data_IF_770671017203
#
_entry.id   IF_770671017203
#
_cell.length_a   1.000
_cell.length_b   1.000
_cell.length_c   1.000
_cell.angle_alpha   90.00
_cell.angle_beta   90.00
_cell.angle_gamma   90.00
#
_symmetry.space_group_name_H-M   'P 1'
#
loop_
_entity.id
_entity.type
_entity.pdbx_description
1 polymer ?
#
# COMPACT_ATOMS: atom_id res chain seq x y z
N UNK A 1 -18.34 1.38 8.92
CA UNK A 1 -17.73 2.26 8.25
C UNK A 1 -18.89 2.30 7.27
N UNK A 2 -18.98 3.62 6.34
CA UNK A 2 -20.27 4.14 5.54
C UNK A 2 -19.08 2.99 4.35
N UNK A 3 -20.07 2.30 3.76
CA UNK A 3 -19.40 1.18 2.51
C UNK A 3 -19.72 2.62 1.16
N UNK A 4 -18.37 2.78 0.60
CA UNK A 4 -18.29 3.76 -0.48
C UNK A 4 -18.88 3.07 -1.65
N UNK A 5 -19.31 2.02 -1.78
CA UNK A 5 -19.99 1.38 -2.80
C UNK A 5 -21.71 1.22 -2.18
N UNK A 6 -22.66 1.03 -2.51
CA UNK A 6 -23.78 0.45 -1.94
C UNK A 6 -23.22 -0.97 -1.48
N UNK A 7 -24.43 -1.20 -0.47
CA UNK A 7 -24.34 -2.41 0.41
C UNK A 7 -24.54 -3.61 -0.33
N UNK A 8 -25.31 -4.01 -1.29
CA UNK A 8 -25.26 -4.89 -2.15
C UNK A 8 -24.29 -5.23 -3.18
N UNK A 9 -23.44 -4.17 -2.86
CA UNK A 9 -22.00 -4.27 -4.31
C UNK A 9 -20.86 -4.62 -3.48
N UNK A 10 -20.73 -4.13 -2.42
CA UNK A 10 -19.85 -4.39 -1.06
C UNK A 10 -20.17 -5.66 -0.63
N UNK A 11 -21.27 -6.29 -0.32
CA UNK A 11 -21.70 -7.67 -0.16
C UNK A 11 -21.07 -8.52 -0.94
N UNK A 12 -21.40 -8.21 -2.03
CA UNK A 12 -21.35 -9.49 -3.67
C UNK A 12 -19.74 -9.08 -3.78
N UNK A 13 -18.79 -8.18 -3.59
CA UNK A 13 -17.68 -8.69 -3.93
C UNK A 13 -16.98 -8.99 -2.62
N UNK A 14 -17.52 -8.64 -1.91
CA UNK A 14 -16.90 -10.06 -0.40
C UNK A 14 -17.19 -11.35 -0.42
N UNK A 15 -18.33 -11.72 -1.22
CA UNK A 15 -18.56 -13.04 -1.32
C UNK A 15 -17.88 -14.04 -2.72
N UNK A 16 -17.13 -13.12 -3.52
CA UNK A 16 -16.23 -13.51 -4.22
C UNK A 16 -14.75 -12.87 -4.25
N UNK A 17 -14.07 -13.03 -3.22
CA UNK A 17 -12.96 -12.34 -2.24
C UNK A 17 -11.64 -13.75 -2.73
N UNK A 18 -10.81 -13.64 -3.31
CA UNK A 18 -9.96 -14.93 -3.66
C UNK A 18 -10.11 -15.14 -2.40
N UNK A 19 -9.79 -17.01 -1.85
CA UNK A 19 -9.79 -17.11 -0.40
C UNK A 19 -8.45 -16.84 -0.16
N UNK A 20 -8.05 -16.44 1.39
CA UNK A 20 -6.71 -16.32 2.01
C UNK A 20 -6.39 -18.29 2.29
N UNK A 21 -5.02 -18.32 2.52
CA UNK A 21 -4.64 -19.39 3.03
C UNK A 21 -4.33 -19.43 4.69
N UNK A 22 -4.08 -20.43 5.48
CA UNK A 22 -4.28 -20.70 6.30
C UNK A 22 -3.24 -19.33 7.57
N UNK A 23 -2.27 -19.42 6.34
CA UNK A 23 -0.78 -17.84 7.09
C UNK A 23 -1.92 -16.81 6.66
N UNK A 24 -2.20 -16.55 5.71
CA UNK A 24 -3.15 -15.14 5.44
C UNK A 24 -4.22 -14.53 6.64
N UNK A 25 -5.19 -15.70 7.25
CA UNK A 25 -5.60 -16.12 7.63
C UNK A 25 -5.36 -15.48 9.44
N UNK A 26 -4.71 -16.40 9.47
CA UNK A 26 -4.24 -16.14 10.78
C UNK A 26 -3.59 -14.56 10.79
N UNK A 27 -2.93 -13.72 10.36
CA UNK A 27 -2.19 -12.53 9.86
C UNK A 27 -3.35 -11.62 9.93
N UNK A 28 -4.20 -11.74 9.49
CA UNK A 28 -5.32 -11.09 9.37
C UNK A 28 -6.34 -10.95 10.93
N UNK A 29 -6.65 -12.71 11.61
CA UNK A 29 -6.80 -12.13 12.97
C UNK A 29 -5.75 -11.69 14.18
N UNK A 30 -4.50 -12.08 13.43
CA UNK A 30 -3.52 -11.40 14.21
C UNK A 30 -3.95 -9.63 14.91
N UNK A 31 -4.14 -9.14 13.27
CA UNK A 31 -3.96 -7.59 13.22
C UNK A 31 -5.43 -7.10 13.73
N UNK A 32 -6.48 -8.13 13.64
CA UNK A 32 -7.53 -7.71 14.42
C UNK A 32 -8.01 -8.06 16.09
N UNK A 33 -6.75 -8.78 16.46
CA UNK A 33 -6.66 -8.84 17.46
C UNK A 33 -5.74 -7.92 18.34
N UNK A 34 -5.13 -7.31 17.74
CA UNK A 34 -4.21 -6.56 18.40
C UNK A 34 -4.30 -4.97 17.75
N UNK A 35 -5.34 -4.74 17.08
CA UNK A 35 -5.54 -3.89 15.85
C UNK A 35 -4.12 -2.96 15.14
N UNK A 36 -3.50 -3.80 14.37
CA UNK A 36 -2.76 -3.66 13.41
C UNK A 36 -3.17 -3.24 12.38
N UNK A 37 -3.00 -1.72 11.74
CA UNK A 37 -3.35 -1.61 10.76
C UNK A 37 -2.78 -2.66 9.18
N UNK A 38 -3.50 -3.40 8.41
CA UNK A 38 -2.27 -4.09 7.33
C UNK A 38 -3.74 -3.25 6.52
N UNK A 39 -3.13 -3.70 5.36
CA UNK A 39 -3.68 -3.70 3.81
C UNK A 39 -4.71 -4.37 3.46
N UNK A 40 -6.24 -4.16 2.93
CA UNK A 40 -7.27 -5.24 2.87
C UNK A 40 -6.71 -6.21 1.89
N UNK A 41 -7.96 -7.32 2.17
CA UNK A 41 -7.20 -8.84 0.43
C UNK A 41 -7.46 -7.83 -0.72
N UNK A 42 -8.27 -6.97 -0.58
CA UNK A 42 -8.43 -6.90 -2.35
C UNK A 42 -7.31 -5.85 -2.47
N UNK A 43 -6.25 -5.01 -1.79
CA UNK A 43 -5.50 -4.00 -1.70
C UNK A 43 -4.20 -5.14 -2.03
N UNK A 44 -4.10 -6.10 -1.69
CA UNK A 44 -2.45 -6.47 -1.38
C UNK A 44 -2.82 -7.31 -2.50
N UNK A 45 -3.81 -8.26 -2.54
CA UNK A 45 -4.18 -8.85 -4.17
C UNK A 45 -3.85 -8.30 -5.09
N UNK A 46 -4.41 -7.03 -5.49
CA UNK A 46 -4.26 -5.78 -6.58
C UNK A 46 -2.93 -5.74 -6.52
N UNK A 47 -1.92 -5.42 -5.55
CA UNK A 47 -0.53 -5.19 -5.53
C UNK A 47 0.30 -6.70 -6.05
N UNK A 48 0.07 -8.22 -5.71
CA UNK A 48 -0.04 -8.66 -6.55
C UNK A 48 -0.64 -9.16 -8.00
N UNK A 49 -1.40 -8.28 -8.66
CA UNK A 49 -1.80 -8.67 -9.86
C UNK A 49 -0.54 -7.71 -10.77
N UNK A 50 0.10 -6.45 -9.87
CA UNK A 50 0.29 -5.68 -10.67
C UNK A 50 1.58 -5.89 -10.54
N UNK A 51 2.33 -6.34 -9.28
CA UNK A 51 3.24 -7.36 -9.63
C UNK A 51 3.83 -8.35 -10.86
N UNK A 52 3.14 -8.87 -10.70
CA UNK A 52 3.01 -9.66 -11.88
C UNK A 52 2.77 -9.61 -13.03
N UNK A 53 1.82 -8.59 -13.36
CA UNK A 53 1.54 -8.00 -14.84
C UNK A 53 2.71 -7.21 -15.60
N UNK A 54 3.72 -6.69 -14.76
CA UNK A 54 4.80 -5.86 -14.59
C UNK A 54 5.83 -6.35 -14.99
N UNK A 55 5.90 -7.83 -14.49
CA UNK A 55 6.71 -8.36 -14.25
C UNK A 55 8.04 -7.73 -13.06
N UNK A 56 7.57 -7.56 -11.86
CA UNK A 56 8.17 -6.65 -10.99
C UNK A 56 9.46 -7.62 -10.21
N UNK A 57 10.43 -7.34 -10.52
CA UNK A 57 11.83 -7.59 -9.64
C UNK A 57 11.46 -7.13 -8.52
N UNK A 58 11.47 -5.65 -8.27
CA UNK A 58 12.12 -5.09 -6.70
C UNK A 58 10.70 -4.27 -6.84
N UNK A 59 10.10 -4.24 -5.40
CA UNK A 59 9.46 -3.34 -5.21
C UNK A 59 9.64 -2.53 -3.49
N UNK A 60 9.31 -1.32 -3.57
CA UNK A 60 9.70 -0.60 -2.84
C UNK A 60 8.19 -0.45 -1.96
N UNK A 61 7.76 -0.55 -0.35
CA UNK A 61 6.94 -0.44 0.62
C UNK A 61 7.26 0.57 1.55
N UNK A 62 5.92 1.43 1.89
CA UNK A 62 6.12 2.35 2.85
C UNK A 62 5.64 1.87 3.74
N UNK A 63 5.33 1.13 4.93
CA UNK A 63 4.76 0.41 5.84
C UNK A 63 4.53 -0.80 6.14
N UNK A 64 5.62 -1.35 6.85
CA UNK A 64 5.23 -3.25 6.94
C UNK A 64 4.02 -3.65 7.61
N UNK A 65 4.05 -2.93 8.29
CA UNK A 65 3.48 -3.39 9.69
C UNK A 65 3.63 -4.99 10.36
N UNK A 66 2.68 -6.04 10.28
CA UNK A 66 2.74 -7.28 10.40
C UNK A 66 3.46 -7.95 8.71
N UNK A 67 3.53 -7.46 7.37
CA UNK A 67 4.61 -8.00 6.96
C UNK A 67 2.92 -8.20 5.87
N UNK A 68 1.63 -8.20 5.68
CA UNK A 68 0.71 -8.70 4.88
C UNK A 68 0.92 -8.74 3.41
N UNK A 69 1.46 -7.56 2.74
CA UNK A 69 1.19 -6.79 2.10
C UNK A 69 2.89 -7.39 1.44
N UNK A 70 3.67 -7.03 2.28
CA UNK A 70 4.86 -7.54 1.52
C UNK A 70 5.07 -8.99 1.46
N UNK A 71 4.73 -9.64 1.94
CA UNK A 71 4.39 -11.33 1.61
C UNK A 71 4.21 -11.57 0.42
N UNK A 72 2.62 -10.57 0.16
CA UNK A 72 2.00 -11.17 -0.29
C UNK A 72 2.64 -11.05 -2.04
N UNK A 73 3.49 -9.46 -2.08
CA UNK A 73 4.33 -9.18 -2.91
C UNK A 73 5.43 -10.32 -3.22
N UNK A 74 6.34 -10.58 -2.14
CA UNK A 74 7.35 -11.70 -2.59
C UNK A 74 6.83 -13.28 -2.46
N UNK A 75 5.70 -13.52 -2.29
CA UNK A 75 5.38 -14.86 -3.26
C UNK A 75 5.19 -14.89 -4.48
N UNK A 76 5.21 -13.35 -5.51
CA UNK A 76 5.49 -13.87 -6.89
C UNK A 76 6.78 -13.62 -7.30
N UNK A 77 8.01 -13.45 -6.16
CA UNK A 77 9.61 -13.51 -6.64
C UNK A 77 10.20 -12.68 -6.80
N UNK A 78 9.55 -11.06 -6.66
CA UNK A 78 9.80 -9.44 -6.36
C UNK A 78 10.29 -10.18 -5.12
N UNK A 79 11.58 -8.90 -5.48
CA UNK A 79 12.40 -8.44 -3.84
C UNK A 79 11.73 -7.27 -3.26
N UNK A 80 11.51 -7.15 -2.20
CA UNK A 80 10.86 -5.97 -1.10
C UNK A 80 11.40 -5.80 0.04
N UNK A 81 11.90 -3.82 -0.52
CA UNK A 81 12.23 -3.25 0.24
C UNK A 81 11.45 -2.80 1.14
N UNK A 82 11.15 -2.58 2.38
CA UNK A 82 10.12 -1.97 2.99
C UNK A 82 10.73 -1.13 4.33
N UNK A 83 9.66 -1.08 5.25
CA UNK A 83 9.78 0.21 6.29
C UNK A 83 8.98 -0.42 7.34
N UNK A 84 9.59 0.02 8.69
CA UNK A 84 8.74 -0.03 9.88
C UNK A 84 9.70 0.64 10.98
N UNK A 85 8.88 1.08 12.02
CA UNK A 85 9.53 1.41 12.81
C UNK A 85 9.20 0.61 14.59
N UNK A 86 7.90 -0.31 14.27
CA UNK A 86 7.35 -0.94 15.54
C UNK A 86 8.06 -1.97 15.57
N UNK A 87 9.04 -2.16 16.64
CA UNK A 87 9.72 -3.54 16.73
C UNK A 87 9.19 -4.99 17.21
N UNK A 88 7.96 -4.50 17.69
CA UNK A 88 7.10 -6.03 17.58
C UNK A 88 6.24 -6.23 16.30
N UNK A 89 6.03 -5.39 15.77
CA UNK A 89 5.28 -5.38 14.08
C UNK A 89 6.75 -6.01 13.05
N UNK A 90 7.90 -5.32 13.60
CA UNK A 90 9.33 -5.87 12.34
C UNK A 90 9.37 -7.56 12.85
N UNK A 91 9.65 -7.41 14.51
CA UNK A 91 9.71 -9.31 14.89
C UNK A 91 8.62 -10.20 13.98
N UNK A 92 7.25 -9.81 14.24
CA UNK A 92 5.90 -10.62 13.43
C UNK A 92 6.20 -10.94 12.50
N UNK A 93 6.42 -9.80 11.34
CA UNK A 93 6.35 -9.66 10.21
C UNK A 93 7.55 -10.94 9.41
N UNK A 94 8.84 -10.93 10.00
CA UNK A 94 10.11 -11.64 9.66
C UNK A 94 9.38 -12.98 10.50
N UNK A 95 8.55 -13.26 11.49
CA UNK A 95 8.35 -14.51 11.51
C UNK A 95 7.72 -15.31 10.24
N UNK A 96 6.45 -14.71 10.12
CA UNK A 96 5.61 -14.92 9.26
C UNK A 96 6.29 -15.13 7.83
N UNK A 97 6.78 -14.00 7.20
CA UNK A 97 8.10 -14.24 6.38
C UNK A 97 8.69 -15.81 6.05
N UNK A 98 9.39 -16.04 7.58
CA UNK A 98 10.41 -16.88 7.59
C UNK A 98 9.29 -18.63 7.22
N UNK A 99 7.76 -18.57 8.22
CA UNK A 99 7.02 -19.44 7.70
C UNK A 99 6.50 -19.49 6.18
N UNK A 100 6.41 -18.51 5.91
CA UNK A 100 5.98 -19.13 4.29
C UNK A 100 7.36 -18.97 3.36
N UNK A 101 8.11 -19.13 3.85
CA UNK A 101 9.80 -19.24 2.95
C UNK A 101 10.09 -17.44 2.10
N UNK A 102 9.72 -16.70 2.45
CA UNK A 102 9.76 -15.70 1.32
C UNK A 102 10.79 -14.76 2.13
N UNK A 103 11.39 -15.02 3.24
CA UNK A 103 12.39 -14.16 4.11
C UNK A 103 13.16 -13.62 3.36
N UNK A 104 14.08 -14.77 2.67
CA UNK A 104 14.93 -14.14 1.43
C UNK A 104 15.09 -13.24 0.47
N UNK A 105 13.86 -12.59 0.49
CA UNK A 105 13.51 -11.34 -0.39
C UNK A 105 12.67 -10.54 0.00
N UNK A 106 12.71 -10.41 0.89
CA UNK A 106 12.47 -9.16 2.08
C UNK A 106 13.11 -8.47 3.02
N UNK A 107 13.53 -7.53 3.10
CA UNK A 107 14.63 -6.40 3.61
C UNK A 107 13.78 -5.31 3.85
N UNK A 108 13.67 -5.25 5.32
CA UNK A 108 12.76 -4.26 6.62
C UNK A 108 13.90 -3.38 7.23
N UNK A 109 13.52 -1.84 7.14
CA UNK A 109 14.48 -1.31 7.13
C UNK A 109 13.89 -0.57 8.60
N UNK A 110 14.55 -0.85 9.96
CA UNK A 110 13.90 -0.55 11.22
C UNK A 110 13.92 1.24 11.66
N UNK A 111 13.38 1.74 10.57
CA UNK A 111 13.20 3.31 11.48
C UNK A 111 12.33 4.04 9.95
N UNK A 112 12.23 5.26 9.90
CA UNK A 112 11.15 5.98 9.31
C UNK A 112 11.55 5.99 7.95
N UNK A 113 10.48 5.68 7.18
CA UNK A 113 10.24 5.66 5.72
C UNK A 113 11.33 6.40 5.75
N UNK A 114 11.21 8.20 5.52
CA UNK A 114 11.59 9.13 4.91
C UNK A 114 13.27 9.12 4.72
N UNK A 115 13.67 8.46 6.42
CA UNK A 115 14.82 8.60 6.75
C UNK A 115 15.47 7.06 6.19
N UNK A 116 14.71 5.99 5.17
CA UNK A 116 15.10 4.95 4.89
C UNK A 116 15.46 5.14 3.60
N UNK A 117 14.61 6.35 2.97
CA UNK A 117 15.13 6.51 1.71
C UNK A 117 16.10 7.12 1.01
N UNK A 118 17.59 7.45 2.23
CA UNK A 118 18.70 7.73 2.22
C UNK A 118 19.23 6.71 1.80
N UNK A 119 19.32 5.64 1.98
CA UNK A 119 20.11 4.34 2.16
C UNK A 119 19.31 3.31 0.88
N UNK A 120 18.48 3.66 0.39
CA UNK A 120 17.83 2.66 -0.67
C UNK A 120 18.06 3.39 -2.47
N UNK A 121 18.52 2.51 -2.86
CA UNK A 121 18.80 2.44 -4.53
C UNK A 121 17.68 1.99 -5.39
N UNK A 122 17.24 3.02 -6.22
CA UNK A 122 16.47 1.69 -7.30
C UNK A 122 17.26 1.57 -8.10
N UNK A 123 16.66 0.81 -9.38
CA UNK A 123 15.62 1.02 -9.80
C UNK A 123 14.21 -0.15 -8.92
N UNK A 124 13.29 0.39 -9.30
CA UNK A 124 12.06 -0.44 -8.68
C UNK A 124 10.96 -0.37 -9.64
N UNK A 125 10.08 -1.63 -9.54
CA UNK A 125 9.14 -1.89 -10.28
C UNK A 125 7.55 -1.34 -10.05
N UNK A 126 7.96 -1.47 -8.45
CA UNK A 126 6.73 -1.34 -8.25
C UNK A 126 6.79 -0.38 -6.02
N UNK A 127 6.07 0.69 -6.40
CA UNK A 127 6.12 1.59 -5.22
C UNK A 127 4.56 1.07 -4.17
N UNK A 128 4.86 1.04 -3.13
CA UNK A 128 3.73 1.01 -2.23
C UNK A 128 3.37 2.10 -1.43
N UNK A 129 2.63 3.19 -1.18
CA UNK A 129 2.33 3.97 0.01
C UNK A 129 1.35 3.82 0.87
N UNK A 130 1.65 3.37 1.98
CA UNK A 130 0.58 2.85 3.24
C UNK A 130 1.64 3.29 4.35
N UNK A 131 1.73 4.43 4.60
CA UNK A 131 2.34 4.73 6.13
C UNK A 131 1.65 5.75 6.75
N UNK A 132 2.94 6.99 6.95
CA UNK A 132 2.05 8.70 7.52
C UNK A 132 1.89 9.30 6.19
N UNK A 133 0.14 9.20 6.68
CA UNK A 133 -0.78 9.91 5.46
C UNK A 133 -0.35 10.98 5.07
N UNK A 134 0.03 11.97 5.79
CA UNK A 134 0.81 13.10 5.62
C UNK A 134 2.14 13.57 5.13
N UNK A 135 3.09 12.28 5.09
CA UNK A 135 3.98 12.36 4.07
C UNK A 135 3.90 11.87 3.02
N UNK A 136 3.02 11.33 2.08
CA UNK A 136 2.46 10.77 1.36
C UNK A 136 3.23 11.76 -0.42
N UNK A 137 2.91 12.74 0.14
CA UNK A 137 3.27 13.65 -1.04
C UNK A 137 5.10 13.57 -1.20
N UNK A 138 5.47 13.62 0.07
CA UNK A 138 7.18 13.18 -0.11
C UNK A 138 7.94 11.98 -0.44
N UNK A 139 7.06 11.19 -0.24
CA UNK A 139 7.20 9.86 -0.08
C UNK A 139 7.00 9.54 -1.93
N UNK A 140 5.76 9.73 -2.83
CA UNK A 140 5.89 9.95 -4.00
C UNK A 140 6.93 10.60 -4.76
N UNK A 141 7.32 11.89 -4.33
CA UNK A 141 8.36 12.68 -4.96
C UNK A 141 10.13 11.93 -4.82
N UNK A 142 10.16 11.02 -3.79
CA UNK A 142 11.08 10.48 -3.38
C UNK A 142 11.60 9.30 -3.99
N UNK A 143 10.17 8.82 -4.22
CA UNK A 143 10.04 7.39 -4.82
C UNK A 143 10.69 7.04 -6.20
N UNK A 144 9.41 8.17 -7.25
CA UNK A 144 9.38 8.27 -8.35
C UNK A 144 10.99 8.27 -9.07
N UNK A 145 11.70 8.76 -9.25
CA UNK A 145 13.14 8.63 -9.56
C UNK A 145 13.69 7.25 -9.30
N UNK A 146 13.40 7.00 -8.44
CA UNK A 146 13.56 5.35 -7.95
C UNK A 146 12.88 4.12 -8.94
N UNK A 147 11.49 4.54 -9.01
CA UNK A 147 10.82 3.89 -10.17
C UNK A 147 11.45 3.72 -11.37
N UNK A 148 11.11 2.60 -12.22
CA UNK A 148 11.69 2.32 -13.89
C UNK A 148 9.91 3.41 -14.36
N UNK A 149 11.02 3.46 -15.72
CA UNK A 149 9.63 3.96 -16.76
C UNK A 149 8.55 2.32 -16.77
N UNK A 150 7.39 3.09 -17.02
CA UNK A 150 6.04 1.34 -17.11
C UNK A 150 6.34 1.06 -15.53
N UNK A 151 6.58 1.42 -14.40
CA UNK A 151 6.79 1.07 -12.81
C UNK A 151 5.38 1.53 -13.00
N UNK A 152 4.59 0.83 -11.10
CA UNK A 152 3.33 1.09 -11.16
C UNK A 152 4.04 1.77 -9.54
N UNK A 153 3.15 2.75 -8.93
CA UNK A 153 2.94 3.20 -8.31
C UNK A 153 1.59 2.59 -7.38
N UNK A 154 1.20 2.44 -6.27
CA UNK A 154 -0.09 1.74 -5.64
C UNK A 154 -0.10 2.71 -4.06
N UNK A 155 -1.21 3.07 -3.92
CA UNK A 155 -1.65 4.07 -2.91
C UNK A 155 -2.98 3.70 -2.27
N UNK A 156 -2.70 3.46 -0.92
CA UNK A 156 -3.88 3.08 -0.40
C UNK A 156 -4.38 4.09 0.85
N UNK A 157 -5.91 4.06 1.13
CA UNK A 157 -6.38 4.88 1.72
C UNK A 157 -6.80 6.29 0.80
N UNK A 158 -6.94 6.01 -0.11
CA UNK A 158 -6.77 7.56 -1.14
C UNK A 158 -8.17 8.19 -0.61
N UNK A 159 -9.52 7.55 -0.06
CA UNK A 159 -10.55 7.95 0.35
C UNK A 159 -11.03 8.12 1.67
N UNK A 160 -10.11 7.44 1.65
CA UNK A 160 -9.84 7.89 3.76
C UNK A 160 -11.51 7.80 4.34
N UNK A 161 -11.72 6.38 4.78
CA UNK A 161 -13.12 5.90 5.29
C UNK A 161 -14.47 6.87 4.36
N UNK A 162 -14.15 7.41 3.41
CA UNK A 162 -15.50 8.40 2.84
C UNK A 162 -14.80 10.44 3.23
N UNK A 163 -13.75 10.20 3.90
CA UNK A 163 -13.81 11.53 4.69
C UNK A 163 -13.25 12.39 3.32
N UNK A 164 -12.28 12.40 2.73
CA UNK A 164 -12.08 12.59 1.64
C UNK A 164 -13.09 13.27 0.65
N UNK A 165 -14.55 12.24 0.34
CA UNK A 165 -15.34 13.08 -0.73
C UNK A 165 -16.23 13.55 0.19
N UNK A 166 -16.09 13.49 1.48
CA UNK A 166 -17.16 14.34 2.18
C UNK A 166 -16.97 16.02 2.74
N UNK A 167 -15.64 15.83 2.34
CA UNK A 167 -14.84 17.01 2.62
C UNK A 167 -14.20 17.61 1.28
N UNK A 168 -14.49 17.08 0.42
CA UNK A 168 -14.34 17.86 -1.36
C UNK A 168 -15.93 18.25 -1.68
N UNK A 169 -17.08 17.62 -0.74
CA UNK A 169 -18.52 18.43 -0.98
C UNK A 169 -18.60 19.37 -0.24
N UNK A 170 -18.25 19.25 1.06
CA UNK A 170 -18.15 20.63 2.03
C UNK A 170 -17.46 21.76 2.44
N UNK A 171 -16.22 21.12 1.62
CA UNK A 171 -14.77 22.13 1.75
C UNK A 171 -14.42 22.42 3.51
N UNK A 172 -14.86 21.34 4.24
CA UNK A 172 -14.30 21.42 5.62
C UNK A 172 -13.91 19.99 5.98
N UNK A 173 -12.52 19.78 5.90
CA UNK A 173 -12.08 18.46 5.94
C UNK A 173 -12.21 18.14 7.73
N UNK A 174 -12.40 17.01 7.96
CA UNK A 174 -11.94 17.00 9.27
C UNK A 174 -10.87 16.53 10.24
N UNK A 175 -10.15 16.42 9.61
CA UNK A 175 -8.76 16.40 10.07
C UNK A 175 -7.62 16.64 8.75
N UNK A 176 -6.23 16.49 9.58
CA UNK A 176 -5.43 17.17 8.98
C UNK A 176 -4.81 15.77 7.52
N UNK A 177 -4.93 14.39 7.99
CA UNK A 177 -4.88 13.60 7.01
C UNK A 177 -6.02 13.73 5.89
N UNK A 178 -7.23 13.68 6.19
CA UNK A 178 -8.43 14.47 5.52
C UNK A 178 -7.82 15.45 4.29
N UNK A 179 -7.53 16.48 4.69
CA UNK A 179 -7.14 17.49 3.94
C UNK A 179 -5.26 17.27 3.02
N UNK A 180 -4.72 16.68 3.37
CA UNK A 180 -3.67 16.29 3.07
C UNK A 180 -4.03 15.23 1.64
N UNK A 181 -4.97 14.00 2.04
CA UNK A 181 -5.35 13.37 0.94
C UNK A 181 -5.80 14.14 -0.17
N UNK A 182 -6.97 15.16 0.22
CA UNK A 182 -7.68 15.89 -0.73
C UNK A 182 -6.46 16.51 -2.25
N UNK A 183 -5.26 17.15 -1.21
CA UNK A 183 -4.45 17.81 -1.98
C UNK A 183 -3.70 16.58 -3.14
N UNK A 184 -3.18 15.88 -2.49
CA UNK A 184 -2.41 14.90 -2.35
C UNK A 184 -2.56 13.78 -3.83
N UNK A 185 -4.60 13.45 -3.61
CA UNK A 185 -5.01 12.71 -5.06
C UNK A 185 -5.14 14.05 -6.15
N UNK A 186 -5.34 15.00 -5.93
CA UNK A 186 -5.16 15.99 -7.09
C UNK A 186 -4.10 15.53 -8.14
N UNK A 187 -3.16 16.35 -7.00
CA UNK A 187 -1.69 15.82 -7.20
C UNK A 187 -1.51 15.00 -8.01
N UNK A 188 -1.35 13.79 -7.75
CA UNK A 188 -1.12 12.43 -8.27
C UNK A 188 -1.41 12.41 -8.96
N UNK A 189 -3.38 12.53 -9.94
CA UNK A 189 -4.22 12.43 -10.60
C UNK A 189 -3.40 12.91 -12.15
N UNK A 190 -3.30 14.33 -11.34
CA UNK A 190 -2.54 15.24 -12.71
C UNK A 190 -0.79 15.32 -12.66
N UNK A 191 -0.30 14.48 -11.89
CA UNK A 191 1.28 14.27 -11.70
C UNK A 191 1.75 14.07 -13.33
N UNK A 192 2.60 14.85 -14.14
CA UNK A 192 3.11 14.84 -15.56
C UNK A 192 3.85 13.88 -15.31
N UNK A 193 4.08 12.90 -14.46
CA UNK A 193 5.46 11.57 -14.77
C UNK A 193 4.85 10.40 -14.46
N UNK A 194 3.06 10.27 -14.36
CA UNK A 194 2.33 9.25 -14.08
C UNK A 194 1.31 9.32 -15.04
N UNK A 195 0.69 8.29 -15.21
CA UNK A 195 -0.59 8.18 -15.73
C UNK A 195 -1.37 7.45 -14.49
N UNK A 196 -2.15 8.26 -14.17
CA UNK A 196 -2.90 7.83 -12.32
C UNK A 196 -4.16 7.98 -12.50
N UNK A 197 -4.98 7.28 -11.84
CA UNK A 197 -6.57 7.08 -11.11
C UNK A 197 -6.77 7.00 -9.87
N UNK A 198 -7.31 7.21 -9.12
CA UNK A 198 -7.89 7.24 -8.03
C UNK A 198 -9.27 5.63 -8.34
N UNK A 199 -9.22 4.63 -7.59
CA UNK A 199 -10.24 3.46 -7.64
C UNK A 199 -10.70 3.17 -6.39
N UNK A 200 -12.59 3.15 -6.20
CA UNK A 200 -13.06 2.68 -5.25
C UNK A 200 -12.78 1.10 -4.58
N UNK A 201 -11.63 0.85 -4.76
CA UNK A 201 -11.26 -0.14 -3.94
C UNK A 201 -10.83 -0.48 -2.71
N UNK A 202 -11.19 -0.66 -1.64
CA UNK A 202 -11.83 -1.07 0.07
C UNK A 202 -11.46 0.33 -0.14
N UNK A 203 -10.77 1.33 1.38
CA UNK A 203 -11.18 2.76 1.49
C UNK A 203 -10.22 3.19 -0.15
N UNK A 204 -10.30 3.12 -0.77
CA UNK A 204 -9.93 3.85 -1.98
C UNK A 204 -8.59 3.57 -2.44
N UNK A 205 -7.76 2.87 -3.62
CA UNK A 205 -6.41 2.55 -4.06
C UNK A 205 -6.40 3.66 -5.18
N UNK A 206 -5.38 4.29 -5.09
CA UNK A 206 -4.34 5.34 -6.31
C UNK A 206 -3.64 4.44 -6.80
N UNK A 207 -3.56 4.16 -7.90
CA UNK A 207 -2.92 3.30 -8.97
C UNK A 207 -2.40 4.34 -9.93
N UNK A 208 -0.92 4.59 -10.68
CA UNK A 208 -0.24 5.11 -11.06
C UNK A 208 1.18 4.66 -11.92
N UNK A 209 0.66 4.96 -13.06
CA UNK A 209 2.35 4.55 -14.13
C UNK A 209 3.61 5.47 -14.39
N UNK A 210 4.90 5.32 -14.33
CA UNK A 210 5.60 6.12 -14.56
C UNK A 210 5.46 6.18 -15.94
N UNK A 211 5.02 7.47 -16.55
CA UNK A 211 5.82 7.82 -18.35
C UNK A 211 7.35 7.53 -18.46
N UNK A 212 7.62 7.60 -19.70
CA UNK A 212 8.49 8.39 -20.34
C UNK A 212 9.11 9.83 -19.30
#
# INVERSE_FOLDING_TARGET
MPSILADLTAEYLSSIEPPADDLLEEMEAHANRDSIPIASREVATLQRILAIATNADRALEFGTAIGYSTIQVARTGCEVVTTEVDADRIAAAREYADRDNVADRIEIHERPALEALDDVDGPFDLVFLDAVKTEYPEYLERSLPMLRTGGVVVVDNALWDGEVPAAHATGDPADEATEAFLEFNANFVDHPALEAVVTPIDDGTGIGVKRE
#
